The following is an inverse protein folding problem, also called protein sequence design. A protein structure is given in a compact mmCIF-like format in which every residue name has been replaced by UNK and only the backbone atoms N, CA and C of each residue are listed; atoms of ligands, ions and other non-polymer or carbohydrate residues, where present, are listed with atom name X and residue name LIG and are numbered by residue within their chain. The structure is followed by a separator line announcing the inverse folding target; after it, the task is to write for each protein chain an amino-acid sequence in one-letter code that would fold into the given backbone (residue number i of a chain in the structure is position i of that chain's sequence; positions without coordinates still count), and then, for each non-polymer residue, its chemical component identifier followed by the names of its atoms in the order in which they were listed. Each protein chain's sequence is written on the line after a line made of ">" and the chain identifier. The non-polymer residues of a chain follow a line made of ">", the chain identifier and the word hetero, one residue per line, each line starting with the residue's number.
data_IF_501663178989
#
_entry.id   IF_501663178989
#
_cell.length_a   1.000
_cell.length_b   1.000
_cell.length_c   1.000
_cell.angle_alpha   90.00
_cell.angle_beta   90.00
_cell.angle_gamma   90.00
#
_symmetry.space_group_name_H-M   'P 1'
#
loop_
_entity.id
_entity.type
_entity.pdbx_description
1 polymer ?
#
# COMPACT_ATOMS: atom_id res chain seq x y z
N UNK A 1 -25.23 20.02 24.75
CA UNK A 1 -24.05 19.92 24.02
C UNK A 1 -24.36 21.32 22.66
N UNK A 2 -23.43 22.09 22.62
CA UNK A 2 -24.10 23.54 22.02
C UNK A 2 -23.47 23.34 20.38
N UNK A 3 -22.37 22.78 20.31
CA UNK A 3 -21.36 22.37 18.77
C UNK A 3 -21.07 21.04 19.10
N UNK A 4 -21.37 19.95 17.99
CA UNK A 4 -20.41 18.74 17.72
C UNK A 4 -19.52 18.99 16.24
N UNK A 5 -18.47 19.22 16.08
CA UNK A 5 -17.43 19.10 14.86
C UNK A 5 -17.16 17.83 14.07
N UNK A 6 -16.51 16.88 14.98
CA UNK A 6 -15.83 15.55 14.85
C UNK A 6 -16.90 14.55 14.81
N UNK A 7 -17.36 13.55 13.76
CA UNK A 7 -17.77 12.60 13.92
C UNK A 7 -16.85 11.12 14.14
N UNK A 8 -16.77 10.37 15.00
CA UNK A 8 -16.07 8.90 14.64
C UNK A 8 -17.05 7.75 14.31
N UNK A 9 -16.74 7.06 13.44
CA UNK A 9 -17.71 5.57 12.99
C UNK A 9 -17.10 4.35 12.77
N UNK A 10 -18.05 3.40 12.36
CA UNK A 10 -17.42 1.97 12.03
C UNK A 10 -16.85 1.93 10.54
N UNK A 11 -15.37 1.85 9.59
CA UNK A 11 -15.29 2.24 8.09
C UNK A 11 -14.95 0.65 8.58
N UNK A 12 -14.63 0.55 6.73
CA UNK A 12 -13.88 -0.71 6.20
C UNK A 12 -13.20 -0.03 4.47
N UNK A 13 -12.10 -0.47 4.62
CA UNK A 13 -11.42 -0.67 3.44
C UNK A 13 -10.63 -1.79 2.76
N UNK A 14 -10.62 -2.16 1.73
CA UNK A 14 -10.19 -3.79 1.31
C UNK A 14 -9.20 -2.72 -0.51
N UNK A 15 -8.09 -3.38 -0.10
CA UNK A 15 -7.12 -2.58 -0.85
C UNK A 15 -6.31 -4.83 -1.63
N UNK A 16 -6.52 -4.96 -2.64
CA UNK A 16 -5.62 -5.91 -3.83
C UNK A 16 -4.19 -5.82 -3.42
N UNK A 17 -3.94 -7.10 -3.02
CA UNK A 17 -2.46 -7.13 -3.30
C UNK A 17 -1.54 -7.13 -4.42
N UNK A 18 -0.57 -7.11 -4.91
CA UNK A 18 0.54 -7.49 -6.03
C UNK A 18 0.61 -8.54 -5.86
N UNK A 19 0.25 -10.00 -6.31
CA UNK A 19 0.99 -11.30 -6.17
C UNK A 19 2.50 -11.56 -5.68
N UNK A 20 2.87 -10.34 -6.09
CA UNK A 20 4.15 -10.38 -4.92
C UNK A 20 4.55 -10.08 -3.67
N UNK A 21 3.51 -9.66 -2.97
CA UNK A 21 3.11 -9.41 -1.89
C UNK A 21 3.66 -10.29 -0.96
N UNK A 22 4.46 -10.13 0.25
CA UNK A 22 5.20 -11.24 1.41
C UNK A 22 4.17 -11.44 2.23
N UNK A 23 2.56 -11.56 2.32
CA UNK A 23 1.91 -11.59 3.24
C UNK A 23 2.49 -11.74 3.95
N UNK A 24 2.93 -12.94 4.88
CA UNK A 24 3.63 -13.22 6.08
C UNK A 24 4.51 -12.19 6.14
N UNK A 25 4.63 -11.64 5.75
CA UNK A 25 5.43 -10.43 6.68
C UNK A 25 5.04 -8.63 6.88
N UNK A 26 3.85 -8.73 6.49
CA UNK A 26 3.04 -7.48 7.21
C UNK A 26 3.31 -6.84 8.23
N UNK A 27 3.34 -5.72 8.35
CA UNK A 27 3.84 -5.29 9.70
C UNK A 27 2.47 -3.92 9.61
N UNK A 28 2.02 -3.59 10.85
CA UNK A 28 1.28 -2.33 11.42
C UNK A 28 1.83 -1.79 12.30
N UNK A 29 1.31 -0.34 12.05
CA UNK A 29 1.84 0.83 13.76
C UNK A 29 0.88 1.68 13.26
N UNK A 30 0.47 2.05 14.97
CA UNK A 30 -0.62 3.65 15.11
C UNK A 30 0.09 4.35 15.73
N UNK A 31 0.40 5.21 14.93
CA UNK A 31 1.36 6.41 15.72
C UNK A 31 0.54 8.05 15.37
N UNK A 32 0.48 8.64 16.47
CA UNK A 32 -0.10 10.02 16.38
C UNK A 32 -1.43 10.26 15.22
N UNK A 33 -2.19 9.37 15.68
CA UNK A 33 -3.52 8.84 15.50
C UNK A 33 -3.79 8.38 13.67
N UNK A 34 -2.46 8.27 12.99
CA UNK A 34 -2.05 7.40 11.67
C UNK A 34 -1.78 5.94 11.85
N UNK A 35 -2.81 5.14 11.05
CA UNK A 35 -2.67 4.12 10.64
C UNK A 35 -1.56 3.42 10.11
N UNK A 36 -0.60 3.00 10.18
CA UNK A 36 0.49 2.72 8.88
C UNK A 36 0.51 1.45 8.80
N UNK A 37 0.28 0.52 7.54
CA UNK A 37 0.30 -0.43 7.05
C UNK A 37 1.05 -1.10 5.98
N UNK A 38 2.48 -1.52 5.96
CA UNK A 38 3.68 -1.84 5.69
C UNK A 38 3.85 -3.29 4.88
N UNK A 39 3.45 -3.15 3.69
CA UNK A 39 3.72 -4.49 2.97
C UNK A 39 4.31 -4.80 1.73
N UNK A 40 5.56 -5.26 2.15
CA UNK A 40 6.88 -5.75 1.36
C UNK A 40 6.87 -6.71 0.49
N UNK A 41 7.53 -6.02 -0.50
CA UNK A 41 7.06 -6.76 -1.82
C UNK A 41 8.47 -7.68 -2.21
N UNK A 42 8.58 -9.34 -2.32
CA UNK A 42 9.28 -10.17 -2.92
C UNK A 42 10.37 -9.52 -3.85
N UNK A 43 11.44 -9.63 -4.15
CA UNK A 43 12.67 -8.60 -5.36
C UNK A 43 12.26 -9.59 -6.47
N UNK A 44 11.81 -9.11 -7.15
CA UNK A 44 12.09 -9.29 -8.63
C UNK A 44 12.73 -8.93 -9.38
N UNK A 45 13.69 -10.02 -10.46
CA UNK A 45 14.50 -9.75 -11.11
C UNK A 45 13.89 -8.65 -12.26
N UNK A 46 14.76 -7.64 -11.94
CA UNK A 46 13.98 -6.14 -13.26
C UNK A 46 14.27 -6.77 -14.55
N UNK A 47 13.46 -6.83 -15.31
CA UNK A 47 13.40 -6.54 -16.34
C UNK A 47 14.46 -6.24 -17.40
N UNK A 48 15.24 -6.88 -17.76
CA UNK A 48 16.04 -6.25 -18.69
C UNK A 48 15.27 -5.38 -19.61
N UNK A 49 15.67 -3.69 -19.67
CA UNK A 49 15.46 -2.92 -20.74
C UNK A 49 16.40 -3.59 -21.73
N UNK A 50 15.52 -3.40 -23.00
CA UNK A 50 15.76 -3.58 -24.37
C UNK A 50 15.92 -2.41 -25.18
N UNK A 51 16.93 -1.82 -25.37
CA UNK A 51 16.35 -0.51 -26.64
C UNK A 51 16.67 -1.26 -28.11
N UNK A 52 15.05 -0.76 -28.64
CA UNK A 52 14.66 -0.58 -29.69
C UNK A 52 15.10 0.18 -30.42
N UNK A 53 15.70 -0.14 -31.41
CA UNK A 53 15.97 1.16 -32.71
C UNK A 53 14.76 0.94 -33.69
N UNK A 54 13.96 1.93 -33.95
CA UNK A 54 12.94 2.54 -34.98
C UNK A 54 13.50 3.16 -36.30
N UNK A 55 13.51 2.15 -37.21
CA UNK A 55 13.80 3.42 -38.08
C UNK A 55 12.74 3.83 -39.06
N UNK A 56 12.91 4.82 -39.68
CA UNK A 56 12.02 5.51 -40.77
C UNK A 56 12.50 5.70 -41.97
#
# INVERSE_FOLDING_TARGET
>A
WHRVERSSGKFLRRFRLPDNAKVEQVKASMENGVLTVTVPKQEEKKPEVKAIEISG
#
